data_IF_143504282358
#
_entry.id   IF_143504282358
#
_cell.length_a   1.000
_cell.length_b   1.000
_cell.length_c   1.000
_cell.angle_alpha   90.00
_cell.angle_beta   90.00
_cell.angle_gamma   90.00
#
_symmetry.space_group_name_H-M   'P 1'
#
loop_
_entity.id
_entity.type
_entity.pdbx_description
1 polymer ?
#
# COMPACT_ATOMS: atom_id res chain seq x y z
N UNK A 1 51.39 15.88 -98.98
CA UNK A 1 50.35 16.47 -99.41
C UNK A 1 49.61 16.19 -98.10
N UNK A 2 48.90 16.83 -97.65
CA UNK A 2 47.80 17.00 -96.55
C UNK A 2 46.60 16.76 -96.82
N UNK A 3 45.66 15.24 -96.68
CA UNK A 3 44.40 15.89 -96.55
C UNK A 3 43.83 15.12 -95.13
N UNK A 4 42.78 16.31 -95.00
CA UNK A 4 42.22 16.47 -93.72
C UNK A 4 41.22 15.44 -93.03
N UNK A 5 41.13 15.61 -91.70
CA UNK A 5 40.23 14.68 -90.73
C UNK A 5 39.09 14.98 -90.66
N UNK A 6 38.21 14.13 -91.41
CA UNK A 6 36.69 14.96 -91.25
C UNK A 6 36.43 14.59 -89.82
N UNK A 7 35.91 15.43 -88.71
CA UNK A 7 35.05 15.04 -87.65
C UNK A 7 33.85 14.57 -87.41
N UNK A 8 32.94 14.05 -87.01
CA UNK A 8 31.58 13.30 -86.39
C UNK A 8 30.39 14.50 -86.20
N UNK A 9 30.05 14.93 -86.53
CA UNK A 9 28.85 16.11 -86.34
C UNK A 9 28.12 15.91 -84.91
N UNK A 10 28.19 16.68 -84.11
CA UNK A 10 27.17 16.00 -82.75
C UNK A 10 25.48 16.19 -83.23
N UNK A 11 24.44 15.02 -83.01
CA UNK A 11 23.55 14.97 -83.22
C UNK A 11 22.65 15.67 -82.01
N UNK A 12 22.53 17.14 -81.90
CA UNK A 12 21.72 17.66 -81.03
C UNK A 12 20.29 16.66 -80.84
N UNK A 13 19.70 16.61 -79.44
CA UNK A 13 18.55 15.92 -79.29
C UNK A 13 17.80 16.81 -79.83
N UNK A 14 16.83 17.53 -80.73
CA UNK A 14 16.10 18.26 -80.88
C UNK A 14 14.38 17.48 -79.84
N UNK A 15 14.09 17.59 -78.28
CA UNK A 15 12.95 17.21 -77.98
C UNK A 15 12.12 18.25 -78.31
N UNK A 16 11.23 17.51 -78.41
CA UNK A 16 9.78 18.50 -78.78
C UNK A 16 9.30 19.44 -77.46
N UNK A 17 8.65 20.19 -77.57
CA UNK A 17 8.34 21.17 -76.72
C UNK A 17 7.30 20.37 -76.10
N UNK A 18 6.79 19.84 -76.35
CA UNK A 18 5.39 18.77 -75.92
C UNK A 18 5.74 17.61 -75.06
N UNK A 19 6.89 17.09 -75.51
CA UNK A 19 8.09 16.22 -74.49
C UNK A 19 8.22 16.55 -73.30
N UNK A 20 8.92 17.99 -73.80
CA UNK A 20 9.20 18.32 -72.21
C UNK A 20 7.96 19.27 -71.31
N UNK A 21 6.70 19.70 -72.13
CA UNK A 21 5.98 19.76 -71.08
C UNK A 21 4.76 18.08 -70.66
N UNK A 22 5.05 17.31 -70.99
CA UNK A 22 4.75 16.04 -70.71
C UNK A 22 5.67 15.36 -69.55
N UNK A 23 7.12 15.99 -69.97
CA UNK A 23 8.24 15.76 -68.80
C UNK A 23 8.10 16.19 -67.69
N UNK A 24 7.64 17.97 -67.62
CA UNK A 24 7.04 18.63 -66.20
C UNK A 24 6.35 18.46 -65.97
N UNK A 25 5.02 18.10 -66.40
CA UNK A 25 4.11 17.64 -65.91
C UNK A 25 3.90 16.38 -65.09
N UNK A 26 4.75 15.37 -65.29
CA UNK A 26 5.16 14.30 -64.78
C UNK A 26 5.82 14.74 -63.57
N UNK A 27 7.03 15.18 -63.30
CA UNK A 27 7.77 15.99 -62.47
C UNK A 27 6.57 16.41 -61.59
N UNK A 28 5.88 17.33 -61.25
CA UNK A 28 4.65 18.14 -60.78
C UNK A 28 3.78 16.78 -60.10
N UNK A 29 3.33 15.94 -61.37
CA UNK A 29 2.18 14.51 -60.29
C UNK A 29 3.46 13.88 -59.54
N UNK A 30 4.91 13.10 -59.57
CA UNK A 30 5.86 13.10 -58.56
C UNK A 30 6.04 14.00 -57.58
N UNK A 31 6.12 15.40 -57.39
CA UNK A 31 6.38 16.07 -56.36
C UNK A 31 4.87 16.34 -55.59
N UNK A 32 4.05 16.26 -56.19
CA UNK A 32 2.55 16.54 -55.50
C UNK A 32 2.21 15.21 -54.71
N UNK A 33 2.17 13.90 -55.68
CA UNK A 33 2.51 12.81 -54.34
C UNK A 33 3.50 12.68 -53.18
N UNK A 34 4.81 12.99 -53.04
CA UNK A 34 5.24 13.13 -52.47
C UNK A 34 4.88 13.65 -51.28
N UNK A 35 4.51 15.27 -51.50
CA UNK A 35 4.08 16.12 -50.55
C UNK A 35 2.38 15.40 -50.14
N UNK A 36 2.01 15.03 -50.56
CA UNK A 36 0.87 14.42 -50.25
C UNK A 36 1.31 13.11 -48.94
N UNK A 37 1.77 12.32 -49.29
CA UNK A 37 2.54 11.40 -48.56
C UNK A 37 2.98 11.84 -47.25
N UNK A 38 3.43 12.55 -47.48
CA UNK A 38 4.74 13.87 -45.82
C UNK A 38 3.20 14.41 -45.06
N UNK A 39 2.18 14.72 -45.74
CA UNK A 39 1.04 15.18 -44.93
C UNK A 39 0.33 14.21 -43.92
N UNK A 40 0.16 13.26 -45.02
CA UNK A 40 -0.93 11.82 -44.24
C UNK A 40 -0.14 11.43 -43.13
N UNK A 41 1.56 11.54 -43.18
CA UNK A 41 2.63 10.65 -42.23
C UNK A 41 2.71 11.95 -41.18
N UNK A 42 2.48 13.08 -41.62
CA UNK A 42 2.47 14.19 -40.38
C UNK A 42 1.27 13.90 -39.20
N UNK A 43 0.25 14.10 -39.96
CA UNK A 43 -1.06 13.54 -39.96
C UNK A 43 -1.44 12.49 -38.65
N UNK A 44 -1.01 10.84 -39.14
CA UNK A 44 -0.76 9.92 -38.72
C UNK A 44 0.35 9.90 -37.43
N UNK A 45 1.25 10.93 -37.30
CA UNK A 45 2.11 11.19 -36.36
C UNK A 45 1.93 11.52 -35.22
N UNK A 46 1.16 13.26 -35.85
CA UNK A 46 0.51 14.31 -34.87
C UNK A 46 -0.27 13.59 -34.20
N UNK A 47 -1.36 12.70 -34.68
CA UNK A 47 -2.28 12.09 -34.07
C UNK A 47 -2.12 10.37 -33.61
N UNK A 48 -0.56 10.53 -33.55
CA UNK A 48 -0.35 8.91 -32.73
C UNK A 48 -1.18 8.91 -31.40
N UNK A 49 -1.24 9.67 -30.45
CA UNK A 49 -2.06 9.43 -29.53
C UNK A 49 -2.84 9.64 -29.49
N UNK A 50 -4.06 9.42 -30.39
CA UNK A 50 -5.51 9.66 -30.26
C UNK A 50 -5.87 8.30 -31.05
N UNK A 51 -5.08 7.93 -31.75
CA UNK A 51 -4.90 6.91 -32.43
C UNK A 51 -4.78 5.28 -31.34
N UNK A 52 -3.43 5.47 -30.51
CA UNK A 52 -3.04 4.73 -29.11
C UNK A 52 -4.21 4.48 -28.32
N UNK A 53 -4.75 5.43 -28.22
CA UNK A 53 -6.19 5.72 -26.85
C UNK A 53 -7.19 4.61 -27.46
N UNK A 54 -7.63 4.91 -28.52
CA UNK A 54 -8.15 4.23 -29.18
C UNK A 54 -8.23 2.74 -29.49
N UNK A 55 -7.41 2.28 -29.26
CA UNK A 55 -6.94 1.06 -29.71
C UNK A 55 -6.89 0.56 -28.36
N UNK A 56 -6.19 1.50 -27.42
CA UNK A 56 -5.97 0.99 -26.21
C UNK A 56 -7.81 0.36 -25.45
N UNK A 57 -8.09 1.49 -26.10
CA UNK A 57 -9.95 1.07 -25.49
C UNK A 57 -10.41 0.00 -26.42
N UNK A 58 -9.59 -0.13 -27.40
CA UNK A 58 -10.65 -1.21 -27.96
C UNK A 58 -10.05 -2.67 -27.75
N UNK A 59 -8.43 -2.73 -26.85
CA UNK A 59 -7.83 -3.59 -26.55
C UNK A 59 -7.60 -4.06 -25.51
N UNK A 60 -8.23 -2.99 -24.39
CA UNK A 60 -8.59 -3.34 -22.67
C UNK A 60 -9.61 -4.84 -22.22
N UNK A 61 -10.57 -5.16 -23.31
CA UNK A 61 -11.49 -6.00 -23.16
C UNK A 61 -10.36 -7.29 -22.82
N UNK A 62 -9.59 -7.40 -23.62
CA UNK A 62 -8.65 -9.27 -23.87
C UNK A 62 -7.58 -8.94 -22.83
N UNK A 63 -6.74 -8.16 -22.07
CA UNK A 63 -6.31 -8.02 -20.99
C UNK A 63 -6.56 -7.67 -19.95
N UNK A 64 -7.85 -7.73 -19.46
CA UNK A 64 -8.39 -7.70 -18.30
C UNK A 64 -8.67 -6.59 -17.40
N UNK A 65 -8.39 -5.41 -18.19
CA UNK A 65 -8.63 -3.95 -17.19
C UNK A 65 -9.94 -3.70 -17.36
N UNK A 66 -10.38 -4.53 -16.39
CA UNK A 66 -12.36 -4.91 -15.90
C UNK A 66 -12.27 -3.79 -14.54
N UNK A 67 -11.42 -3.15 -14.09
CA UNK A 67 -11.45 -2.21 -12.71
C UNK A 67 -11.66 -0.83 -12.63
N UNK A 68 -11.50 0.23 -13.63
CA UNK A 68 -11.92 1.24 -13.67
C UNK A 68 -12.95 2.04 -14.25
N UNK A 69 -13.92 1.52 -13.79
CA UNK A 69 -15.27 2.45 -14.26
C UNK A 69 -15.77 2.73 -12.53
N UNK A 70 -15.08 2.20 -11.35
CA UNK A 70 -15.62 2.40 -10.14
C UNK A 70 -15.87 4.04 -9.50
N UNK A 71 -16.63 4.70 -9.17
CA UNK A 71 -16.88 6.03 -8.57
C UNK A 71 -15.73 5.87 -7.61
N UNK A 72 -14.60 6.99 -7.14
CA UNK A 72 -13.41 7.17 -6.45
C UNK A 72 -14.19 7.54 -4.99
N UNK A 73 -14.23 6.24 -3.92
CA UNK A 73 -14.75 6.87 -2.41
C UNK A 73 -13.68 7.05 -2.01
N UNK A 74 -13.80 8.10 -1.36
CA UNK A 74 -12.81 8.87 0.00
C UNK A 74 -12.06 8.12 0.37
N UNK A 75 -12.79 7.07 0.32
CA UNK A 75 -11.88 6.14 1.28
C UNK A 75 -10.93 4.87 1.10
N UNK A 76 -10.30 4.87 0.04
CA UNK A 76 -9.55 3.81 -1.06
C UNK A 76 -8.53 4.90 -1.44
N UNK A 77 -7.36 4.27 -0.80
CA UNK A 77 -6.02 5.01 -1.17
C UNK A 77 -5.53 3.53 -2.19
N UNK A 78 -4.92 3.99 -3.06
CA UNK A 78 -3.76 3.24 -3.69
C UNK A 78 -2.53 3.21 -3.48
N UNK A 79 -1.80 2.03 -3.60
CA UNK A 79 -0.47 1.30 -3.02
C UNK A 79 0.39 0.36 -3.41
N UNK A 80 1.59 0.72 -3.45
CA UNK A 80 2.40 -0.42 -4.66
C UNK A 80 2.89 -1.52 -3.39
N UNK A 81 2.93 -2.91 -3.58
CA UNK A 81 3.29 -3.52 -2.43
C UNK A 81 4.60 -4.25 -2.52
N UNK A 82 4.84 -4.06 -3.71
CA UNK A 82 6.48 -4.04 -4.02
C UNK A 82 7.56 -2.61 -3.65
N UNK A 83 7.22 -1.05 -3.87
CA UNK A 83 7.72 -0.16 -3.59
C UNK A 83 6.82 0.24 -2.23
N UNK A 84 7.16 0.38 -1.53
CA UNK A 84 6.60 1.31 0.08
C UNK A 84 7.24 2.35 -0.26
N UNK A 85 6.47 3.11 0.12
CA UNK A 85 6.17 4.72 -0.24
C UNK A 85 5.60 5.22 -1.54
N UNK A 86 5.30 4.66 -2.18
CA UNK A 86 4.38 5.00 -3.59
C UNK A 86 2.83 4.82 -3.18
N UNK A 87 2.31 6.17 -3.28
CA UNK A 87 0.85 6.14 -2.58
C UNK A 87 0.25 7.16 -3.98
N UNK A 88 -0.97 6.68 -3.65
CA UNK A 88 -1.87 7.63 -4.62
C UNK A 88 -3.35 7.78 -4.47
N UNK A 89 -3.96 8.91 -4.31
CA UNK A 89 -5.51 8.89 -4.45
C UNK A 89 -6.38 8.62 -5.38
N UNK A 90 -5.70 8.16 -6.04
CA UNK A 90 -6.25 7.64 -7.76
C UNK A 90 -5.72 6.68 -8.21
N UNK A 91 -6.40 5.91 -9.27
CA UNK A 91 -5.80 4.50 -9.76
C UNK A 91 -4.69 5.05 -11.06
N UNK A 92 -3.45 4.24 -10.43
CA UNK A 92 -2.36 4.78 -11.59
C UNK A 92 -1.46 3.48 -11.58
N UNK A 93 -0.45 3.60 -12.52
CA UNK A 93 0.80 2.95 -12.48
C UNK A 93 2.14 3.17 -11.09
N UNK A 94 2.66 2.30 -10.73
CA UNK A 94 3.52 2.88 -10.16
C UNK A 94 4.59 3.14 -10.65
N UNK A 95 5.55 4.14 -10.50
CA UNK A 95 6.38 5.05 -11.74
C UNK A 95 7.73 4.22 -11.35
N UNK A 96 7.81 3.51 -10.27
CA UNK A 96 8.70 3.00 -10.14
C UNK A 96 9.03 1.02 -10.96
N UNK A 97 8.71 0.71 -10.58
CA UNK A 97 7.57 -0.81 -10.40
C UNK A 97 7.26 -1.13 -11.88
N UNK A 98 6.52 0.03 -12.35
CA UNK A 98 5.67 -0.10 -13.45
C UNK A 98 4.81 -0.82 -13.43
N UNK A 99 3.85 -1.60 -12.49
CA UNK A 99 2.64 -2.15 -12.10
C UNK A 99 1.69 -1.64 -11.80
N UNK A 100 0.01 -2.07 -11.72
CA UNK A 100 -0.59 -1.24 -10.98
C UNK A 100 -0.63 -1.14 -9.36
N UNK A 101 -1.04 0.37 -8.99
CA UNK A 101 -1.49 0.37 -7.67
C UNK A 101 -2.84 -0.60 -7.33
N UNK A 102 -2.17 -1.31 -6.01
CA UNK A 102 -3.19 -1.91 -5.80
C UNK A 102 -3.74 -1.00 -4.75
N UNK A 103 -5.41 -1.40 -4.29
CA UNK A 103 -6.17 -0.35 -3.68
C UNK A 103 -6.04 -1.13 -1.95
N UNK A 104 -6.01 0.00 -0.93
CA UNK A 104 -6.34 -0.31 0.32
C UNK A 104 -7.03 1.09 1.00
N UNK A 105 -7.78 0.31 1.99
CA UNK A 105 -9.04 1.53 3.04
C UNK A 105 -7.97 2.28 3.63
N UNK A 106 -8.52 3.68 3.40
CA UNK A 106 -7.34 4.32 4.05
C UNK A 106 -7.43 4.54 5.21
N UNK A 107 -6.17 4.66 5.87
CA UNK A 107 -6.69 4.77 7.58
C UNK A 107 -6.75 2.93 8.36
N UNK A 108 -6.46 2.18 7.56
CA UNK A 108 -6.41 0.79 7.95
C UNK A 108 -5.11 0.46 8.78
N UNK A 109 -5.16 0.57 10.03
CA UNK A 109 -3.22 0.75 10.77
C UNK A 109 -3.10 -1.07 10.76
N UNK A 110 -1.88 -0.92 9.95
CA UNK A 110 -1.08 -2.13 9.92
C UNK A 110 -0.66 -2.36 11.17
N UNK A 111 -1.71 -3.50 11.48
CA UNK A 111 -1.59 -4.42 13.42
C UNK A 111 -0.30 -4.50 13.45
N UNK A 112 0.44 -3.40 14.06
CA UNK A 112 1.78 -3.84 14.83
C UNK A 112 1.58 -4.09 16.59
N UNK A 113 2.45 -5.57 16.49
CA UNK A 113 2.93 -6.33 17.77
C UNK A 113 2.06 -5.25 19.10
N UNK A 114 1.72 -5.89 20.47
CA UNK A 114 1.26 -4.71 21.39
C UNK A 114 2.58 -4.28 21.87
N UNK A 115 2.15 -3.18 21.80
CA UNK A 115 3.32 -2.52 22.51
C UNK A 115 4.24 -1.58 21.53
N UNK A 116 4.30 -1.85 20.11
CA UNK A 116 5.08 -1.35 18.96
C UNK A 116 4.37 -0.23 18.22
N UNK A 117 5.32 1.13 18.62
CA UNK A 117 4.45 2.30 17.83
C UNK A 117 5.03 2.80 16.23
N UNK A 118 6.28 1.87 16.03
CA UNK A 118 6.36 2.24 14.61
C UNK A 118 7.53 0.65 14.23
N UNK A 119 7.11 0.33 12.86
CA UNK A 119 8.35 -0.95 12.30
C UNK A 119 9.00 0.12 11.19
N UNK A 120 10.49 -0.22 10.82
CA UNK A 120 11.12 -0.13 9.97
C UNK A 120 12.30 -0.60 10.32
N UNK A 121 12.25 -1.07 8.52
CA UNK A 121 13.74 -1.57 7.67
C UNK A 121 14.49 -0.99 7.21
N UNK A 122 15.71 -1.24 7.76
CA UNK A 122 16.85 -0.48 7.29
C UNK A 122 17.93 -1.84 6.69
N UNK A 123 18.24 -1.57 5.36
CA UNK A 123 19.43 -2.31 4.60
C UNK A 123 20.71 -2.47 5.55
N UNK A 124 21.54 -3.62 5.27
CA UNK A 124 22.76 -3.68 6.12
C UNK A 124 23.79 -2.62 5.91
N UNK A 125 24.29 -2.10 4.95
CA UNK A 125 24.91 -1.57 4.42
C UNK A 125 24.37 -0.04 5.15
N UNK A 126 22.67 0.44 5.41
CA UNK A 126 22.62 1.93 6.26
C UNK A 126 22.59 1.75 7.75
N UNK A 127 22.63 0.42 8.40
CA UNK A 127 23.03 0.38 9.34
C UNK A 127 24.46 0.56 9.89
N UNK A 128 24.99 0.15 8.80
CA UNK A 128 26.78 0.01 9.30
C UNK A 128 27.22 1.65 8.96
N UNK A 129 26.61 2.36 8.12
CA UNK A 129 26.69 4.03 7.54
C UNK A 129 26.02 4.72 8.73
N UNK A 130 25.38 4.09 9.49
CA UNK A 130 25.03 5.24 10.26
C UNK A 130 25.40 4.59 11.77
N UNK A 131 26.22 3.86 11.95
CA UNK A 131 26.98 3.61 13.20
C UNK A 131 25.89 3.12 14.40
N UNK A 132 25.02 2.12 13.54
CA UNK A 132 23.59 1.64 14.79
C UNK A 132 24.22 0.19 15.04
N UNK A 133 24.51 0.35 16.69
CA UNK A 133 25.00 -0.86 17.17
C UNK A 133 23.69 -1.44 18.34
N UNK A 134 23.65 -2.46 18.04
CA UNK A 134 22.65 -3.43 18.91
C UNK A 134 23.20 -3.98 19.81
N UNK A 135 22.77 -3.97 21.09
CA UNK A 135 23.00 -4.34 22.18
C UNK A 135 21.95 -5.41 23.04
N UNK A 136 22.27 -6.29 23.68
CA UNK A 136 21.35 -7.40 24.21
C UNK A 136 20.62 -6.71 25.65
N UNK A 137 19.84 -6.83 25.83
CA UNK A 137 19.58 -6.21 26.82
C UNK A 137 19.10 -7.24 28.17
N UNK A 138 20.30 -7.00 29.50
CA UNK A 138 20.61 -7.96 30.29
C UNK A 138 19.60 -7.51 31.40
N UNK A 139 19.32 -7.92 32.50
CA UNK A 139 18.87 -7.85 33.65
C UNK A 139 20.37 -7.39 34.41
N UNK A 140 20.59 -6.37 35.52
CA UNK A 140 21.70 -5.91 36.51
C UNK A 140 20.57 -5.19 37.87
N UNK A 141 21.60 -5.49 38.76
CA UNK A 141 21.13 -5.07 40.10
C UNK A 141 21.79 -4.01 39.87
N UNK A 142 20.78 -2.65 39.91
CA UNK A 142 21.03 -1.00 40.35
C UNK A 142 21.00 -0.88 41.67
N UNK A 143 22.05 -0.20 42.27
CA UNK A 143 21.88 0.39 44.07
C UNK A 143 20.72 1.23 44.12
N UNK A 144 19.76 0.93 44.76
CA UNK A 144 18.54 1.64 45.41
C UNK A 144 17.29 1.20 44.42
N UNK A 145 17.30 0.13 43.30
CA UNK A 145 16.13 -0.04 42.37
C UNK A 145 15.97 -1.89 42.98
N UNK A 146 16.95 -2.55 42.92
CA UNK A 146 17.25 -3.71 43.27
C UNK A 146 17.17 -4.30 41.65
N UNK A 147 16.93 -5.85 41.18
CA UNK A 147 17.16 -6.10 39.78
C UNK A 147 16.11 -5.80 38.92
N UNK A 148 17.19 -5.03 37.79
CA UNK A 148 15.75 -4.97 36.60
C UNK A 148 16.51 -5.36 35.46
N UNK A 149 15.70 -4.62 34.14
CA UNK A 149 16.36 -4.43 33.11
C UNK A 149 17.23 -2.54 32.71
N UNK A 150 18.32 -2.78 32.15
CA UNK A 150 19.05 -1.60 32.39
C UNK A 150 19.36 -1.41 30.61
N UNK A 151 19.07 -0.07 30.29
CA UNK A 151 19.47 0.91 29.21
C UNK A 151 20.45 1.90 29.40
N UNK A 152 21.18 1.94 28.59
CA UNK A 152 22.01 3.22 28.70
C UNK A 152 20.92 4.22 28.31
N UNK A 153 21.41 5.62 28.40
CA UNK A 153 20.99 6.78 27.94
C UNK A 153 20.72 7.18 26.40
N UNK A 154 21.97 6.30 25.54
CA UNK A 154 21.77 6.34 24.28
C UNK A 154 21.33 5.70 23.35
N UNK A 155 20.06 4.50 24.32
CA UNK A 155 19.27 3.75 23.54
C UNK A 155 17.89 4.30 23.96
N UNK A 156 17.76 5.74 24.43
CA UNK A 156 16.57 6.10 24.88
C UNK A 156 16.39 7.14 24.28
N UNK A 157 15.31 7.62 23.67
CA UNK A 157 14.64 8.48 23.04
C UNK A 157 13.59 9.04 23.86
N UNK A 158 14.18 10.06 24.25
CA UNK A 158 12.49 11.15 24.98
C UNK A 158 12.22 12.35 24.60
N UNK A 159 10.98 11.98 24.30
CA UNK A 159 10.53 13.20 23.35
C UNK A 159 9.63 14.17 24.56
N UNK A 160 9.83 13.80 25.64
CA UNK A 160 9.13 14.49 26.65
C UNK A 160 7.82 14.04 27.13
N UNK A 161 6.84 13.50 26.21
CA UNK A 161 5.62 13.16 26.27
C UNK A 161 5.42 11.48 26.35
N UNK A 162 6.65 11.00 25.85
CA UNK A 162 6.64 9.63 25.88
C UNK A 162 8.59 9.07 25.45
N UNK A 163 8.60 8.07 26.09
CA UNK A 163 9.88 7.42 26.02
C UNK A 163 9.94 5.89 25.22
N UNK A 164 10.60 6.15 24.22
CA UNK A 164 10.42 5.28 22.96
C UNK A 164 12.38 4.65 22.85
N UNK A 165 12.13 3.53 22.82
CA UNK A 165 13.39 2.22 22.87
C UNK A 165 13.14 1.79 20.96
N UNK A 166 14.31 1.09 20.23
CA UNK A 166 14.26 0.71 19.34
C UNK A 166 15.03 -0.73 19.21
N UNK A 167 13.96 -1.64 19.19
CA UNK A 167 14.38 -2.80 19.18
C UNK A 167 14.20 -3.54 17.91
N UNK A 168 15.70 -4.54 17.73
CA UNK A 168 15.49 -5.00 16.73
C UNK A 168 14.98 -6.48 16.65
N UNK A 169 14.05 -6.80 16.27
CA UNK A 169 13.19 -8.09 16.13
C UNK A 169 13.48 -9.06 14.92
N UNK A 170 14.48 -8.45 13.57
CA UNK A 170 14.94 -9.46 12.95
C UNK A 170 16.59 -8.33 12.31
N UNK A 171 17.02 -9.26 11.65
CA UNK A 171 18.48 -8.56 11.46
C UNK A 171 18.04 -6.82 10.26
N UNK A 172 17.91 -5.71 10.66
CA UNK A 172 17.56 -4.74 10.24
C UNK A 172 16.16 -4.40 10.09
N UNK A 173 15.37 -5.09 10.83
CA UNK A 173 14.08 -4.66 11.46
C UNK A 173 13.76 -4.08 12.88
N UNK A 174 13.57 -2.67 13.15
CA UNK A 174 13.71 -2.03 14.04
C UNK A 174 12.57 -1.74 14.14
N UNK A 175 11.73 -1.64 15.57
CA UNK A 175 10.44 -1.72 16.21
C UNK A 175 10.51 -0.78 17.74
N UNK A 176 10.08 0.17 17.40
CA UNK A 176 10.26 1.37 18.10
C UNK A 176 9.33 1.37 19.42
N UNK A 177 9.28 0.46 20.43
CA UNK A 177 8.71 0.15 21.39
C UNK A 177 8.43 1.71 22.43
N UNK A 178 7.34 1.93 22.63
CA UNK A 178 7.01 2.99 24.44
C UNK A 178 7.64 1.93 25.31
N UNK A 179 8.74 2.37 26.25
CA UNK A 179 8.55 1.97 27.42
C UNK A 179 8.27 3.33 28.49
N UNK A 180 8.31 2.86 29.95
CA UNK A 180 8.08 3.41 31.11
C UNK A 180 9.65 2.94 31.62
N UNK A 181 10.40 3.86 31.84
CA UNK A 181 11.48 4.17 32.93
C UNK A 181 11.54 5.25 34.13
N UNK A 182 12.14 4.30 34.61
CA UNK A 182 12.65 4.76 36.26
C UNK A 182 13.92 6.15 36.38
N UNK A 183 13.53 6.31 37.37
CA UNK A 183 14.87 7.37 37.43
C UNK A 183 16.33 7.07 37.46
N UNK A 184 16.97 7.66 36.67
CA UNK A 184 18.46 7.76 36.07
C UNK A 184 19.17 7.38 37.11
N UNK A 185 19.95 6.54 37.20
CA UNK A 185 21.45 5.90 38.28
C UNK A 185 22.26 5.55 37.04
N UNK A 186 23.00 6.95 37.52
CA UNK A 186 24.63 6.99 36.99
C UNK A 186 24.05 6.97 35.31
N UNK A 187 24.52 5.91 34.58
CA UNK A 187 23.93 6.56 32.81
C UNK A 187 23.47 5.16 32.31
N UNK A 188 22.75 4.50 33.31
CA UNK A 188 21.96 3.80 32.85
C UNK A 188 19.95 3.77 33.40
N UNK A 189 19.34 3.78 32.64
CA UNK A 189 17.74 4.03 33.37
C UNK A 189 17.08 2.60 33.26
N UNK A 190 16.88 2.41 34.67
CA UNK A 190 15.92 0.63 34.87
C UNK A 190 14.72 1.11 34.09
N UNK A 191 14.20 0.11 33.58
CA UNK A 191 12.67 -0.01 32.90
C UNK A 191 12.03 -0.85 33.43
N UNK A 192 11.19 0.01 33.82
CA UNK A 192 9.81 -0.58 34.81
C UNK A 192 8.76 -1.56 33.90
N UNK A 193 8.56 -0.94 32.34
CA UNK A 193 7.85 -1.76 31.44
C UNK A 193 7.93 -1.33 30.16
N UNK A 194 7.53 -2.16 29.02
CA UNK A 194 7.50 -2.64 27.92
C UNK A 194 8.55 -2.95 27.48
N UNK A 195 9.80 -3.59 27.51
CA UNK A 195 10.84 -4.35 27.24
C UNK A 195 10.78 -5.86 27.92
N UNK A 196 11.30 -6.90 27.21
CA UNK A 196 11.72 -8.24 27.82
C UNK A 196 13.32 -8.36 27.98
N UNK A 197 13.62 -9.27 28.95
CA UNK A 197 14.80 -9.56 28.91
C UNK A 197 15.67 -10.86 27.58
N UNK A 198 16.62 -10.47 26.88
CA UNK A 198 17.29 -10.73 26.15
C UNK A 198 16.50 -9.74 24.75
N UNK A 199 16.33 -8.96 24.69
CA UNK A 199 15.44 -8.13 23.43
C UNK A 199 17.01 -7.59 23.22
N UNK A 200 17.14 -7.28 21.64
CA UNK A 200 17.96 -6.70 20.64
C UNK A 200 18.03 -5.07 20.95
N UNK A 201 18.27 -4.35 21.97
CA UNK A 201 17.75 -2.78 21.57
C UNK A 201 19.29 -1.73 21.00
N UNK A 202 18.67 -0.83 19.89
CA UNK A 202 19.87 0.07 19.56
C UNK A 202 20.59 0.90 20.44
N UNK A 203 22.01 0.18 20.75
CA UNK A 203 22.46 1.68 21.55
C UNK A 203 22.87 2.54 21.24
N UNK A 204 23.20 2.66 20.18
CA UNK A 204 23.84 3.47 19.09
C UNK A 204 23.22 4.04 18.12
N UNK A 205 23.13 4.98 17.26
CA UNK A 205 22.12 5.85 16.26
C UNK A 205 20.53 5.22 16.39
N UNK A 206 20.15 5.23 18.03
CA UNK A 206 18.96 5.45 17.90
C UNK A 206 18.27 6.55 17.43
N UNK A 207 18.61 7.55 17.37
CA UNK A 207 18.44 9.04 16.88
C UNK A 207 17.85 8.87 15.53
N UNK A 208 19.00 8.17 14.95
CA UNK A 208 19.16 8.37 13.22
C UNK A 208 17.71 7.07 12.53
N UNK A 209 17.38 6.38 13.49
CA UNK A 209 16.09 5.17 13.53
C UNK A 209 15.33 6.08 13.58
N UNK A 210 14.95 6.90 14.66
CA UNK A 210 13.82 8.02 15.04
C UNK A 210 13.99 9.03 13.87
N UNK A 211 14.66 9.71 13.49
CA UNK A 211 14.56 10.41 12.30
C UNK A 211 14.08 10.11 10.91
N UNK A 212 14.48 8.57 10.73
CA UNK A 212 13.91 8.24 9.55
C UNK A 212 12.32 8.00 9.65
N UNK A 213 12.05 7.19 10.79
CA UNK A 213 10.86 7.25 11.00
C UNK A 213 10.14 8.45 10.80
N UNK A 214 10.30 9.66 11.62
CA UNK A 214 9.67 11.17 11.49
C UNK A 214 9.83 11.67 9.93
N UNK A 215 10.43 10.74 9.00
CA UNK A 215 10.77 11.35 7.93
C UNK A 215 9.43 10.82 7.04
N UNK A 216 9.11 9.20 7.22
CA UNK A 216 8.27 8.14 6.56
C UNK A 216 7.16 7.90 7.58
N UNK A 217 5.85 9.04 7.41
CA UNK A 217 4.86 8.72 7.85
C UNK A 217 4.02 7.19 7.71
N UNK A 218 4.12 6.46 6.91
CA UNK A 218 4.09 5.33 6.22
C UNK A 218 4.03 4.13 7.35
N UNK A 219 5.31 4.15 7.69
CA UNK A 219 6.44 3.41 9.06
C UNK A 219 5.91 3.56 10.43
N UNK A 220 5.67 5.06 10.51
CA UNK A 220 5.15 5.52 12.51
C UNK A 220 4.00 5.68 12.11
N UNK A 221 2.84 4.49 12.27
CA UNK A 221 1.40 4.16 12.54
C UNK A 221 1.04 5.08 13.79
N UNK A 222 1.94 4.85 15.00
CA UNK A 222 1.22 5.05 16.21
C UNK A 222 1.88 6.49 16.97
N UNK A 223 3.95 6.76 16.19
CA UNK A 223 4.49 8.01 16.68
C UNK A 223 3.96 9.33 16.07
N UNK A 224 3.48 9.47 14.66
CA UNK A 224 3.29 10.58 14.72
C UNK A 224 1.55 10.92 14.91
N UNK A 225 1.02 11.92 15.30
CA UNK A 225 -0.74 11.99 15.42
C UNK A 225 -1.22 12.01 14.20
N UNK A 226 -1.26 11.30 13.69
CA UNK A 226 -1.98 11.10 12.17
C UNK A 226 -3.25 10.43 12.74
N UNK A 227 -3.22 10.05 14.22
CA UNK A 227 -4.27 9.51 14.77
C UNK A 227 -4.70 10.54 15.47
N UNK A 228 -5.53 11.49 14.94
CA UNK A 228 -5.31 12.69 15.52
C UNK A 228 -6.31 12.21 16.44
N UNK A 229 -6.09 12.79 17.96
CA UNK A 229 -6.88 13.29 19.48
C UNK A 229 -7.77 12.11 19.75
N UNK A 230 -7.49 10.59 19.73
CA UNK A 230 -8.54 9.87 20.47
C UNK A 230 -7.41 8.81 21.35
N UNK A 231 -6.73 9.18 22.08
CA UNK A 231 -5.89 8.43 23.14
C UNK A 231 -6.61 9.10 24.28
N UNK A 232 -6.82 10.24 24.65
CA UNK A 232 -7.17 10.70 25.94
C UNK A 232 -8.99 10.70 25.86
N UNK A 233 -9.41 9.71 26.44
CA UNK A 233 -11.01 9.52 26.62
C UNK A 233 -11.57 8.26 25.49
N UNK A 234 -11.50 7.13 25.55
CA UNK A 234 -12.80 6.37 25.21
C UNK A 234 -13.41 5.19 25.81
N UNK A 235 -13.31 5.15 27.10
CA UNK A 235 -14.58 5.06 28.12
C UNK A 235 -15.63 6.20 27.49
N UNK A 236 -16.81 5.39 26.97
CA UNK A 236 -17.96 5.95 27.37
C UNK A 236 -18.30 6.90 25.92
N UNK A 237 -18.93 5.83 24.89
CA UNK A 237 -20.18 5.93 24.72
C UNK A 237 -20.37 7.06 22.85
N UNK A 238 -20.46 6.33 21.62
CA UNK A 238 -21.21 6.52 20.82
C UNK A 238 -21.77 5.81 20.12
N UNK A 239 -23.36 6.08 20.01
CA UNK A 239 -24.08 4.66 19.51
C UNK A 239 -24.19 4.31 17.84
N UNK A 240 -22.86 3.62 17.53
CA UNK A 240 -22.62 3.13 16.10
C UNK A 240 -22.11 2.05 15.93
N UNK A 241 -21.98 0.59 16.99
CA UNK A 241 -21.34 -0.49 16.90
C UNK A 241 -21.34 -1.07 15.14
N UNK A 242 -20.52 -0.83 14.24
CA UNK A 242 -20.55 -1.08 13.61
C UNK A 242 -19.51 -2.81 13.87
N UNK A 243 -20.27 -4.09 13.24
CA UNK A 243 -19.60 -4.97 13.85
C UNK A 243 -18.12 -5.12 13.60
N UNK A 244 -16.79 -4.79 14.36
CA UNK A 244 -15.22 -5.34 14.44
C UNK A 244 -15.74 -6.78 14.60
N UNK A 245 -14.95 -7.50 13.72
CA UNK A 245 -14.18 -8.96 13.98
C UNK A 245 -13.70 -9.17 14.49
N UNK A 246 -13.87 -8.96 16.37
CA UNK A 246 -13.41 -8.75 17.60
C UNK A 246 -13.37 -10.62 17.67
N UNK A 247 -12.48 -10.66 18.59
CA UNK A 247 -12.41 -11.84 19.09
C UNK A 247 -13.34 -11.87 19.81
N UNK A 248 -14.17 -13.79 19.59
CA UNK A 248 -15.24 -13.69 20.35
C UNK A 248 -15.18 -14.29 21.84
N UNK A 249 -15.66 -13.57 22.99
CA UNK A 249 -15.75 -13.37 24.42
C UNK A 249 -15.74 -14.81 24.56
N UNK A 250 -15.59 -15.12 25.37
CA UNK A 250 -16.24 -16.54 26.39
C UNK A 250 -17.65 -16.82 26.38
N UNK A 251 -17.97 -16.13 26.57
CA UNK A 251 -19.70 -15.94 26.96
C UNK A 251 -20.78 -16.23 25.24
N UNK A 252 -20.08 -15.28 24.67
CA UNK A 252 -20.10 -15.75 23.00
C UNK A 252 -20.03 -17.43 22.59
N UNK A 253 -19.02 -17.65 23.09
CA UNK A 253 -18.47 -19.14 22.29
C UNK A 253 -19.61 -20.00 22.74
N UNK A 254 -20.02 -19.81 24.10
CA UNK A 254 -21.16 -20.44 24.43
C UNK A 254 -22.31 -20.67 23.97
N UNK A 255 -22.77 -19.35 23.42
CA UNK A 255 -23.94 -19.10 22.91
C UNK A 255 -24.12 -19.82 21.18
N UNK A 256 -22.57 -19.32 20.32
CA UNK A 256 -22.20 -20.20 19.26
C UNK A 256 -21.94 -22.00 19.30
N UNK A 257 -21.64 -22.32 20.50
CA UNK A 257 -21.94 -23.91 20.57
C UNK A 257 -23.40 -24.15 21.10
N UNK A 258 -24.01 -23.60 21.69
CA UNK A 258 -25.50 -23.79 21.57
C UNK A 258 -26.87 -23.49 20.11
N UNK A 259 -26.36 -22.57 19.21
CA UNK A 259 -26.67 -22.27 18.14
C UNK A 259 -26.20 -23.37 17.31
N UNK A 260 -25.10 -23.42 17.03
CA UNK A 260 -24.01 -24.81 16.00
C UNK A 260 -24.87 -24.05 14.55
N UNK A 261 -26.02 -24.41 14.50
CA UNK A 261 -26.28 -23.55 13.12
C UNK A 261 -26.66 -22.12 12.63
N UNK A 262 -26.84 -21.70 11.18
CA UNK A 262 -26.62 -20.54 10.73
C UNK A 262 -28.28 -20.52 10.43
N UNK A 263 -28.67 -19.22 10.75
CA UNK A 263 -30.27 -18.93 10.66
C UNK A 263 -30.21 -18.82 9.25
N UNK A 264 -29.50 -18.17 8.08
CA UNK A 264 -29.78 -17.50 6.81
C UNK A 264 -29.27 -19.05 5.66
N UNK A 265 -27.84 -19.71 5.87
CA UNK A 265 -27.45 -20.63 5.22
C UNK A 265 -28.03 -22.61 5.76
N UNK A 266 -28.81 -21.61 7.30
CA UNK A 266 -28.63 -23.48 7.66
C UNK A 266 -27.30 -24.72 7.79
N UNK A 267 -26.83 -23.59 7.62
CA UNK A 267 -25.12 -24.51 7.37
C UNK A 267 -24.41 -24.26 9.16
N UNK A 268 -23.75 -25.34 9.56
CA UNK A 268 -23.02 -25.51 10.71
C UNK A 268 -21.93 -23.70 10.61
N UNK A 269 -22.27 -23.59 11.92
CA UNK A 269 -21.29 -21.70 11.72
C UNK A 269 -19.91 -22.08 11.80
N UNK A 270 -19.37 -23.22 12.14
CA UNK A 270 -17.99 -23.31 11.70
C UNK A 270 -17.47 -23.90 10.82
N UNK A 271 -18.30 -23.49 9.65
CA UNK A 271 -17.62 -24.65 8.34
C UNK A 271 -17.56 -23.90 7.29
N UNK A 272 -17.59 -22.44 7.47
CA UNK A 272 -17.15 -20.94 6.46
C UNK A 272 -16.08 -20.22 6.74
N UNK A 273 -15.62 -20.41 8.35
CA UNK A 273 -15.28 -19.56 8.81
C UNK A 273 -15.68 -19.35 10.74
N UNK A 274 -15.22 -18.27 11.04
CA UNK A 274 -15.60 -17.76 12.51
C UNK A 274 -16.18 -17.16 12.44
N UNK A 275 -17.36 -17.52 13.56
CA UNK A 275 -18.87 -17.22 13.81
C UNK A 275 -18.98 -15.50 14.18
N UNK A 276 -20.04 -15.17 13.04
CA UNK A 276 -19.67 -13.24 13.58
C UNK A 276 -21.02 -13.13 14.19
N UNK A 277 -20.89 -12.46 15.20
CA UNK A 277 -22.10 -11.76 16.25
C UNK A 277 -22.70 -10.63 15.63
N UNK A 278 -24.09 -11.45 15.17
CA UNK A 278 -25.08 -9.97 14.99
C UNK A 278 -25.93 -9.75 16.17
N UNK A 279 -26.38 -8.62 16.71
CA UNK A 279 -27.68 -7.85 17.76
C UNK A 279 -28.48 -7.53 16.37
N UNK A 280 -29.73 -7.99 16.84
CA UNK A 280 -31.15 -8.13 16.45
C UNK A 280 -32.03 -8.02 17.73
N UNK A 281 -33.09 -6.67 17.91
CA UNK A 281 -34.07 -6.35 18.38
C UNK A 281 -33.31 -7.62 20.12
N UNK A 282 -32.90 -7.02 20.75
CA UNK A 282 -32.33 -7.90 21.87
C UNK A 282 -31.54 -8.57 21.96
N UNK A 283 -32.20 -9.74 20.62
CA UNK A 283 -30.85 -11.16 20.79
C UNK A 283 -29.86 -11.44 20.27
N UNK A 284 -28.40 -11.79 20.49
CA UNK A 284 -28.09 -12.36 19.82
C UNK A 284 -27.85 -13.24 19.28
N UNK A 285 -27.60 -13.34 18.12
CA UNK A 285 -27.19 -14.31 16.78
C UNK A 285 -26.00 -14.46 16.49
N UNK A 286 -25.66 -15.73 15.97
CA UNK A 286 -24.14 -16.13 15.14
C UNK A 286 -24.75 -16.24 13.64
N UNK A 287 -23.96 -15.37 12.76
CA UNK A 287 -24.00 -15.70 11.23
C UNK A 287 -22.66 -16.64 10.80
N UNK A 288 -22.89 -17.34 9.51
CA UNK A 288 -21.50 -17.82 9.02
C UNK A 288 -20.75 -16.79 8.42
N UNK A 289 -21.52 -15.74 7.79
CA UNK A 289 -20.09 -14.53 7.19
C UNK A 289 -21.26 -13.49 6.72
N UNK A 290 -20.09 -11.81 7.01
CA UNK A 290 -20.63 -10.92 6.63
C UNK A 290 -21.80 -10.58 6.17
N UNK A 291 -21.67 -11.40 4.78
CA UNK A 291 -22.52 -11.28 3.20
C UNK A 291 -23.91 -11.68 3.90
N UNK A 292 -23.81 -12.52 4.84
CA UNK A 292 -25.40 -12.90 5.07
C UNK A 292 -26.13 -12.03 6.46
N UNK A 293 -25.18 -11.04 7.01
CA UNK A 293 -26.10 -9.62 7.60
C UNK A 293 -27.12 -9.22 7.44
N UNK A 294 -26.86 -8.78 5.62
CA UNK A 294 -27.78 -7.96 4.76
C UNK A 294 -28.81 -8.78 5.02
N UNK A 295 -29.65 -10.39 4.70
CA UNK A 295 -30.50 -10.88 4.47
C UNK A 295 -31.00 -10.72 6.15
N UNK A 296 -30.40 -11.41 7.23
CA UNK A 296 -31.10 -11.57 8.32
C UNK A 296 -31.79 -10.17 8.85
N UNK A 297 -31.10 -9.19 8.26
CA UNK A 297 -31.87 -7.24 8.91
C UNK A 297 -32.91 -7.80 8.04
N UNK A 298 -33.49 -7.99 6.42
CA UNK A 298 -34.46 -7.59 5.84
C UNK A 298 -35.22 -8.43 6.50
N UNK A 299 -35.73 -9.87 7.24
CA UNK A 299 -36.46 -10.88 7.61
C UNK A 299 -36.00 -11.70 8.54
N UNK A 300 -35.86 -10.77 10.03
CA UNK A 300 -35.59 -11.21 10.96
C UNK A 300 -36.58 -12.46 11.66
N UNK A 301 -37.54 -12.32 11.55
CA UNK A 301 -39.07 -12.88 12.35
C UNK A 301 -38.72 -14.50 11.16
N UNK A 302 -38.76 -14.28 9.95
CA UNK A 302 -38.37 -15.85 9.16
C UNK A 302 -37.10 -16.67 9.95
N UNK A 303 -36.11 -15.96 9.84
CA UNK A 303 -34.70 -16.75 9.95
C UNK A 303 -35.10 -16.95 11.86
N UNK A 304 -35.33 -16.07 12.53
CA UNK A 304 -35.41 -16.84 13.75
C UNK A 304 -36.74 -18.14 13.93
N UNK A 305 -37.55 -18.02 13.54
CA UNK A 305 -38.29 -19.19 12.85
C UNK A 305 -37.51 -20.11 13.10
N UNK A 306 -37.18 -20.24 11.78
CA UNK A 306 -35.81 -21.22 10.93
C UNK A 306 -34.79 -21.75 11.92
N UNK A 307 -34.29 -21.03 12.70
CA UNK A 307 -33.80 -21.53 14.46
C UNK A 307 -34.29 -22.27 15.43
N UNK A 308 -35.78 -21.66 15.75
CA UNK A 308 -36.52 -22.55 16.72
C UNK A 308 -36.85 -23.86 15.70
N UNK A 309 -37.30 -23.86 15.05
CA UNK A 309 -37.59 -25.30 13.83
C UNK A 309 -35.69 -25.80 14.16
N UNK A 310 -34.68 -25.56 13.98
CA UNK A 310 -33.61 -26.19 13.88
C UNK A 310 -33.09 -26.60 15.20
N UNK A 311 -34.07 -26.56 16.85
CA UNK A 311 -33.68 -26.88 18.20
C UNK A 311 -33.91 -28.30 17.91
#
# INVERSE_FOLDING_TARGET
MSEPVSEPSPLSPQRSAWASLLWTARLIEVRLRLVIVLLVAFVVVGRWETWRNYWDKWTRPLLGGAAYAGTVSTDTEFFCPMCPGVLSDWPAICPVCHMDLVTRRRGEPIVLPDGTLSRMQLAPYRIQQAGIHTTEVQSQTVEGVGECLTLPESAVIDTGSLQVVYVESMPGMFDGVAVKLGPRVGDLFPVREGLKPGQRVATSGAFLIDAETRLNPSLAVGYFGAAGNRVANSSQTSPRRRAKKGKLSAADLKLVEQQKICPVTGADLNSMGGPVPVDLTGRRVFICCVGCETALRKDPEKHFKKLAEAK
#
